data_IF_741364242830
#
_entry.id   IF_741364242830
#
_cell.length_a   1.000
_cell.length_b   1.000
_cell.length_c   1.000
_cell.angle_alpha   90.00
_cell.angle_beta   90.00
_cell.angle_gamma   90.00
#
_symmetry.space_group_name_H-M   'P 1'
#
loop_
_entity.id
_entity.type
_entity.pdbx_description
1 polymer ?
#
# COMPACT_ATOMS: atom_id res chain seq x y z
N UNK A 1 5.71 -20.91 -11.55
CA UNK A 1 6.71 -21.10 -12.48
C UNK A 1 8.20 -20.58 -12.74
N UNK A 2 8.71 -20.60 -13.20
CA UNK A 2 10.37 -20.45 -13.01
C UNK A 2 10.69 -19.08 -12.38
N UNK A 3 9.69 -17.88 -12.89
CA UNK A 3 9.71 -16.46 -12.63
C UNK A 3 9.32 -16.62 -10.94
N UNK A 4 8.76 -17.19 -10.55
CA UNK A 4 8.22 -17.39 -9.29
C UNK A 4 8.92 -18.08 -8.00
N UNK A 5 9.14 -19.13 -8.94
CA UNK A 5 11.00 -19.67 -8.12
C UNK A 5 12.01 -18.85 -7.93
N UNK A 6 12.02 -17.81 -9.01
CA UNK A 6 13.25 -17.25 -8.82
C UNK A 6 13.12 -15.94 -7.92
N UNK A 7 12.04 -15.68 -7.84
CA UNK A 7 11.48 -14.62 -6.82
C UNK A 7 11.42 -14.91 -5.41
N UNK A 8 11.21 -15.97 -5.54
CA UNK A 8 11.36 -16.87 -4.34
C UNK A 8 12.59 -17.36 -3.30
N UNK A 9 13.53 -17.31 -4.46
CA UNK A 9 14.86 -17.98 -4.10
C UNK A 9 15.45 -16.32 -3.98
N UNK A 10 14.89 -15.13 -4.45
CA UNK A 10 16.06 -13.97 -4.15
C UNK A 10 15.25 -13.41 -2.88
N UNK A 11 14.34 -13.38 -2.70
CA UNK A 11 13.92 -13.35 -1.54
C UNK A 11 14.72 -13.88 0.40
N UNK A 12 15.36 -15.50 0.00
CA UNK A 12 16.00 -15.80 0.92
C UNK A 12 17.04 -15.53 0.53
N UNK A 13 17.86 -15.31 -0.21
CA UNK A 13 19.00 -14.50 -0.57
C UNK A 13 19.03 -13.20 -0.09
N UNK A 14 18.44 -12.42 0.00
CA UNK A 14 18.38 -11.00 0.53
C UNK A 14 18.30 -11.31 1.81
N UNK A 15 17.07 -11.82 2.39
CA UNK A 15 17.40 -11.96 3.85
C UNK A 15 18.50 -12.91 5.02
N UNK A 16 19.37 -13.78 3.91
CA UNK A 16 20.60 -14.07 4.21
C UNK A 16 21.89 -12.63 4.48
N UNK A 17 21.22 -11.93 3.10
CA UNK A 17 22.44 -11.06 3.23
C UNK A 17 21.98 -10.06 4.15
N UNK A 18 20.61 -9.65 4.88
CA UNK A 18 20.06 -8.91 6.13
C UNK A 18 19.19 -7.87 5.68
N UNK A 19 19.03 -8.32 4.28
CA UNK A 19 18.08 -7.47 3.78
C UNK A 19 16.51 -7.85 3.75
N UNK A 20 15.75 -6.75 3.97
CA UNK A 20 14.57 -7.13 3.92
C UNK A 20 13.52 -7.15 2.88
N UNK A 21 12.97 -8.05 2.58
CA UNK A 21 12.23 -7.96 1.13
C UNK A 21 11.25 -7.38 1.10
N UNK A 22 10.87 -6.48 0.14
CA UNK A 22 9.40 -5.71 -0.23
C UNK A 22 8.22 -5.84 -0.81
N UNK A 23 7.29 -6.66 -0.56
CA UNK A 23 6.53 -7.05 -1.22
C UNK A 23 5.64 -5.88 -1.90
N UNK A 24 4.58 -5.94 -2.72
CA UNK A 24 3.50 -5.06 -3.53
C UNK A 24 2.13 -5.26 -2.43
N UNK A 25 1.39 -4.30 -1.82
CA UNK A 25 0.80 -3.55 -0.74
C UNK A 25 -0.44 -3.54 -2.05
N UNK A 26 -1.86 -3.93 -0.83
CA UNK A 26 -3.00 -4.19 -1.87
C UNK A 26 -3.47 -2.47 -1.55
N UNK A 27 -4.31 -1.80 -2.28
CA UNK A 27 -4.45 -0.56 -2.10
C UNK A 27 -6.04 -0.45 -2.51
N UNK A 28 -6.32 -1.41 -3.11
CA UNK A 28 -7.80 -1.59 -3.83
C UNK A 28 -7.79 -1.14 -5.28
N UNK A 29 -6.67 -1.53 -6.39
CA UNK A 29 -6.71 -1.56 -7.42
C UNK A 29 -7.29 -3.25 -7.57
N UNK A 30 -8.00 -2.60 -8.90
CA UNK A 30 -8.61 -3.89 -9.99
C UNK A 30 -8.80 -3.69 -11.10
N UNK A 31 -9.14 -4.47 -11.96
CA UNK A 31 -9.55 -4.81 -13.30
C UNK A 31 -10.39 -3.70 -13.99
N UNK A 32 -10.23 -3.50 -14.57
CA UNK A 32 -11.58 -2.47 -15.21
C UNK A 32 -12.56 -2.77 -15.57
N UNK A 33 -12.59 -4.36 -15.29
CA UNK A 33 -14.03 -5.27 -16.23
C UNK A 33 -14.47 -5.73 -14.72
N UNK A 34 -14.12 -5.89 -13.58
CA UNK A 34 -14.52 -6.41 -12.28
C UNK A 34 -15.96 -6.21 -12.30
N UNK A 35 -16.33 -4.82 -12.07
CA UNK A 35 -18.09 -4.85 -12.08
C UNK A 35 -18.68 -6.47 -12.95
N UNK A 36 -18.29 -6.26 -14.17
CA UNK A 36 -19.11 -7.65 -14.48
C UNK A 36 -18.75 -9.13 -14.32
N UNK A 37 -17.64 -8.91 -13.13
CA UNK A 37 -17.10 -10.36 -12.42
C UNK A 37 -17.76 -10.52 -10.90
N UNK A 38 -18.26 -9.06 -10.33
CA UNK A 38 -18.46 -9.47 -8.82
C UNK A 38 -19.26 -7.79 -9.56
N UNK A 39 -20.89 -7.54 -9.30
CA UNK A 39 -21.70 -6.70 -9.30
C UNK A 39 -21.96 -5.63 -8.07
N UNK A 40 -21.04 -6.36 -7.61
CA UNK A 40 -21.01 -5.92 -6.06
C UNK A 40 -20.46 -4.76 -5.88
N UNK A 41 -19.01 -5.03 -6.62
CA UNK A 41 -18.18 -4.29 -6.26
C UNK A 41 -17.84 -2.66 -6.40
N UNK A 42 -17.83 -1.64 -5.31
CA UNK A 42 -17.66 -0.51 -5.17
C UNK A 42 -16.54 -0.13 -5.54
N UNK A 43 -16.68 0.53 -7.34
CA UNK A 43 -15.68 1.07 -7.56
C UNK A 43 -15.46 2.44 -8.31
N UNK A 44 -14.30 3.11 -7.81
CA UNK A 44 -13.96 4.80 -8.13
C UNK A 44 -13.16 4.77 -9.21
N UNK A 45 -13.58 5.24 -10.45
CA UNK A 45 -12.99 5.58 -11.86
C UNK A 45 -11.79 6.48 -11.30
N UNK A 46 -10.36 6.25 -11.61
CA UNK A 46 -9.29 6.78 -11.24
C UNK A 46 -8.55 8.11 -12.65
N UNK A 47 -9.56 7.90 -13.29
CA UNK A 47 -8.87 8.88 -14.63
C UNK A 47 -7.94 8.59 -15.55
N UNK A 48 -6.97 9.47 -15.61
CA UNK A 48 -6.13 9.09 -16.45
C UNK A 48 -4.70 10.08 -15.96
N UNK A 49 -3.03 9.46 -16.15
CA UNK A 49 -2.08 9.81 -16.04
C UNK A 49 -1.54 9.82 -17.01
N UNK A 50 -0.69 10.83 -17.84
CA UNK A 50 0.30 10.53 -18.72
C UNK A 50 -0.11 9.89 -20.03
N UNK A 51 -1.74 10.69 -19.97
CA UNK A 51 -2.49 9.78 -21.09
C UNK A 51 -3.01 8.55 -21.20
N UNK A 52 -2.79 7.88 -20.03
CA UNK A 52 -3.07 6.33 -19.88
C UNK A 52 -4.27 6.09 -18.77
N UNK A 53 -4.89 5.54 -19.60
CA UNK A 53 -6.26 5.15 -18.60
C UNK A 53 -5.78 4.25 -17.13
N UNK A 54 -6.02 5.18 -15.73
CA UNK A 54 -5.66 4.44 -14.99
C UNK A 54 -6.60 3.07 -14.35
N UNK A 55 -6.16 2.11 -13.58
CA UNK A 55 -7.05 1.01 -13.12
C UNK A 55 -7.63 1.67 -11.95
N UNK A 56 -9.14 1.02 -12.19
CA UNK A 56 -10.03 1.34 -11.24
C UNK A 56 -10.00 1.10 -9.65
N UNK A 57 -9.96 1.35 -9.06
CA UNK A 57 -10.38 1.25 -7.27
C UNK A 57 -11.86 0.75 -6.79
N UNK A 58 -11.12 0.15 -5.68
CA UNK A 58 -12.20 -0.27 -4.72
C UNK A 58 -12.19 1.03 -3.68
N UNK A 59 -13.47 1.46 -3.30
CA UNK A 59 -13.73 1.81 -2.12
C UNK A 59 -13.31 1.13 -1.22
N UNK A 60 -12.26 1.75 -0.06
CA UNK A 60 -11.53 0.91 0.94
C UNK A 60 -12.04 0.84 2.09
N UNK A 61 -13.28 1.44 2.29
CA UNK A 61 -14.22 1.32 3.51
C UNK A 61 -15.55 0.48 2.81
N UNK A 62 -15.33 -0.36 1.63
CA UNK A 62 -16.71 -1.34 1.33
C UNK A 62 -15.82 -2.55 1.76
N UNK A 63 -17.43 -3.67 1.36
CA UNK A 63 -16.77 -4.78 1.78
C UNK A 63 -16.20 -5.37 1.05
N UNK A 64 -16.07 -4.80 -0.48
CA UNK A 64 -15.59 -5.77 -1.68
C UNK A 64 -14.02 -5.34 -1.36
N UNK A 65 -13.82 -4.10 -0.82
CA UNK A 65 -12.55 -4.10 -0.80
C UNK A 65 -11.64 -4.59 0.45
N UNK A 66 -12.18 -5.57 1.86
CA UNK A 66 -12.31 -6.05 2.44
C UNK A 66 -11.72 -7.69 1.87
N UNK A 67 -12.84 -8.16 0.97
CA UNK A 67 -12.73 -9.36 0.01
C UNK A 67 -11.96 -9.80 -0.41
N UNK A 68 -11.58 -8.86 -1.54
CA UNK A 68 -10.17 -8.46 -2.34
C UNK A 68 -9.25 -8.16 -2.07
N UNK A 69 -8.65 -7.79 -0.96
CA UNK A 69 -7.50 -7.38 0.39
C UNK A 69 -7.54 -8.98 0.79
N UNK A 70 -8.12 -9.63 1.25
CA UNK A 70 -7.85 -10.76 2.05
C UNK A 70 -7.58 -12.12 0.53
N UNK A 71 -7.88 -11.12 0.00
CA UNK A 71 -7.56 -13.22 -1.35
C UNK A 71 -6.51 -12.73 -1.99
N UNK A 72 -6.05 -11.12 -2.27
CA UNK A 72 -5.03 -10.51 -2.61
C UNK A 72 -3.48 -11.42 -1.48
N UNK A 73 -3.84 -10.97 -0.40
CA UNK A 73 -2.79 -11.50 0.56
C UNK A 73 -2.84 -13.31 0.62
N UNK A 74 -3.74 -13.29 0.32
CA UNK A 74 -3.79 -15.35 0.65
C UNK A 74 -2.99 -15.53 -0.82
N UNK A 75 -3.03 -15.20 -2.17
CA UNK A 75 -2.37 -15.37 -3.08
C UNK A 75 -1.13 -15.33 -2.87
N UNK A 76 -1.16 -13.88 -2.80
CA UNK A 76 0.34 -13.64 -2.72
C UNK A 76 1.39 -14.86 -2.20
N UNK A 77 0.87 -14.64 -0.61
CA UNK A 77 1.94 -15.76 -0.10
C UNK A 77 2.04 -17.30 -0.42
N UNK A 78 0.82 -18.08 -1.18
CA UNK A 78 0.94 -18.74 -1.90
C UNK A 78 1.81 -18.97 -2.91
N UNK A 79 1.98 -17.85 -3.73
CA UNK A 79 3.12 -17.35 -5.00
C UNK A 79 4.20 -17.37 -4.57
N UNK A 80 4.44 -15.98 -3.10
CA UNK A 80 5.80 -15.68 -2.92
C UNK A 80 6.31 -16.33 -1.39
N UNK A 81 5.58 -17.12 -0.94
CA UNK A 81 5.62 -17.30 0.76
C UNK A 81 5.47 -16.70 1.81
N UNK A 82 5.66 -16.86 3.09
CA UNK A 82 5.92 -16.17 3.87
C UNK A 82 6.77 -15.33 4.74
N UNK A 83 7.82 -14.97 4.22
CA UNK A 83 9.03 -14.19 4.40
C UNK A 83 9.05 -13.33 4.71
N UNK A 84 8.46 -12.23 3.77
CA UNK A 84 8.30 -11.22 3.66
C UNK A 84 7.42 -10.38 4.49
N UNK A 85 7.50 -9.32 5.15
CA UNK A 85 6.88 -8.78 6.12
C UNK A 85 6.57 -7.14 5.93
N UNK A 86 7.50 -6.61 4.74
CA UNK A 86 7.09 -5.32 4.37
C UNK A 86 6.69 -5.45 3.01
N UNK A 87 5.06 -4.51 2.97
CA UNK A 87 4.55 -4.64 1.94
C UNK A 87 4.08 -2.79 1.04
N UNK A 88 4.72 -2.36 0.30
CA UNK A 88 4.76 -0.82 -0.08
C UNK A 88 3.23 -1.09 -1.47
N UNK A 89 2.72 0.37 -0.89
CA UNK A 89 1.84 0.91 -1.83
C UNK A 89 1.45 2.21 -1.82
N UNK A 90 0.81 3.02 -2.36
CA UNK A 90 1.11 4.44 -2.02
C UNK A 90 -0.23 4.38 -3.05
N UNK A 91 -1.80 4.50 -2.11
CA UNK A 91 -2.51 4.95 -2.88
C UNK A 91 -3.24 6.65 -3.25
N UNK A 92 -3.42 6.26 -3.86
CA UNK A 92 -3.99 7.95 -4.88
C UNK A 92 -2.63 8.44 -5.01
N UNK A 93 -1.30 7.77 -4.94
CA UNK A 93 -0.13 8.59 -5.21
C UNK A 93 -0.04 9.32 -7.04
N UNK A 94 0.59 10.30 -6.70
CA UNK A 94 0.24 11.60 -7.73
C UNK A 94 -0.97 11.85 -8.44
N UNK A 95 -1.95 12.42 -7.60
CA UNK A 95 -2.80 12.12 -7.92
C UNK A 95 -4.26 11.06 -8.12
N UNK A 96 -5.26 10.97 -8.10
CA UNK A 96 -6.50 9.91 -8.01
C UNK A 96 -7.27 10.54 -7.35
N UNK A 97 -8.61 9.52 -7.84
CA UNK A 97 -10.25 9.87 -7.36
C UNK A 97 -10.49 8.73 -6.05
N UNK A 98 -10.25 9.71 -5.01
CA UNK A 98 -10.55 9.22 -4.01
C UNK A 98 -11.98 8.60 -3.49
N UNK A 99 -12.73 9.04 -4.42
CA UNK A 99 -14.34 9.07 -4.10
C UNK A 99 -14.99 9.18 -3.19
N UNK A 100 -14.53 10.66 -2.60
CA UNK A 100 -14.99 11.42 -1.52
C UNK A 100 -14.46 10.93 -0.03
N UNK A 101 -13.44 9.90 0.08
CA UNK A 101 -13.45 8.82 1.25
C UNK A 101 -12.32 9.56 1.40
N UNK A 102 -12.06 9.85 3.09
CA UNK A 102 -11.48 10.17 4.39
C UNK A 102 -9.52 9.60 4.15
N UNK A 103 -8.74 10.48 4.42
CA UNK A 103 -6.91 10.01 3.92
C UNK A 103 -7.06 8.78 4.64
N UNK A 104 -8.09 9.10 6.22
CA UNK A 104 -7.52 9.06 7.35
C UNK A 104 -8.40 7.76 7.29
N UNK A 105 -9.71 7.61 7.06
CA UNK A 105 -10.48 5.89 6.74
C UNK A 105 -9.46 5.53 5.75
N UNK A 106 -8.83 5.85 4.68
CA UNK A 106 -8.14 4.99 3.11
C UNK A 106 -6.61 4.42 4.08
N UNK A 107 -6.01 4.94 4.70
CA UNK A 107 -4.71 4.58 5.40
C UNK A 107 -5.21 3.27 6.37
N UNK A 108 -5.99 3.68 7.60
CA UNK A 108 -6.82 3.15 9.00
C UNK A 108 -7.54 1.18 7.58
N UNK A 109 -7.30 1.81 6.59
CA UNK A 109 -8.90 0.29 6.15
C UNK A 109 -7.78 -0.13 5.61
N UNK A 110 -6.20 0.32 4.78
CA UNK A 110 -4.98 -0.25 3.44
C UNK A 110 -4.25 -1.51 5.01
N UNK A 111 -4.19 -0.78 5.74
CA UNK A 111 -2.77 -0.95 6.93
C UNK A 111 -4.16 -2.00 7.79
N UNK A 112 -5.06 -2.23 8.17
CA UNK A 112 -5.67 -2.90 8.95
C UNK A 112 -5.62 -4.41 7.89
N UNK A 113 -6.12 -4.37 6.68
CA UNK A 113 -6.31 -5.38 5.48
C UNK A 113 -5.01 -5.77 5.71
N UNK A 114 -3.70 -5.33 5.74
CA UNK A 114 -2.10 -5.75 5.77
C UNK A 114 -2.21 -6.38 6.95
N UNK A 115 -2.21 -6.19 8.04
CA UNK A 115 -2.35 -7.06 9.43
C UNK A 115 -3.35 -7.61 10.06
N UNK A 116 -4.45 -8.04 9.14
CA UNK A 116 -5.21 -9.25 9.12
C UNK A 116 -4.70 -10.20 8.46
N UNK A 117 -3.63 -9.90 7.30
CA UNK A 117 -2.92 -11.47 6.38
C UNK A 117 -1.36 -11.20 7.20
N UNK A 118 -1.05 -10.48 7.90
CA UNK A 118 0.16 -10.98 8.25
C UNK A 118 0.41 -10.06 9.56
N UNK A 119 -0.17 -10.06 10.98
CA UNK A 119 0.09 -9.84 12.18
C UNK A 119 1.67 -8.70 12.67
N UNK A 120 2.44 -9.46 11.19
CA UNK A 120 3.99 -8.32 11.20
C UNK A 120 3.86 -7.46 10.47
N UNK A 121 3.07 -7.38 9.58
CA UNK A 121 2.86 -6.38 8.51
C UNK A 121 3.91 -4.76 8.69
N UNK A 122 4.36 -4.76 8.03
CA UNK A 122 5.06 -3.07 7.73
C UNK A 122 4.68 -2.83 6.84
N UNK A 123 3.98 -1.33 6.71
CA UNK A 123 3.13 -1.02 5.46
C UNK A 123 4.48 -0.06 5.14
N UNK A 124 5.22 0.25 3.86
CA UNK A 124 5.98 0.82 3.34
C UNK A 124 5.59 1.94 2.40
N UNK A 125 5.15 2.95 2.69
CA UNK A 125 4.47 4.54 2.00
C UNK A 125 6.38 5.04 1.35
N UNK A 126 5.96 5.29 0.21
CA UNK A 126 6.55 6.76 -0.47
C UNK A 126 6.49 8.07 -0.26
N UNK A 127 7.60 8.78 0.04
CA UNK A 127 7.19 10.27 0.35
C UNK A 127 7.95 11.08 -1.08
N UNK A 128 6.32 10.96 -1.48
CA UNK A 128 6.61 11.72 -3.06
C UNK A 128 5.65 13.19 -3.19
N UNK A 129 5.86 14.24 -3.97
CA UNK A 129 4.77 15.29 -3.86
C UNK A 129 4.06 15.28 -3.41
N UNK A 130 3.77 15.49 -1.93
CA UNK A 130 2.93 15.42 -0.88
C UNK A 130 2.73 14.44 -0.39
N UNK A 131 2.78 13.03 -0.57
CA UNK A 131 2.44 12.05 -0.05
C UNK A 131 3.29 11.52 0.33
N UNK A 132 3.30 10.80 2.06
CA UNK A 132 1.75 11.10 2.33
C UNK A 132 1.76 12.05 2.98
N UNK A 133 0.11 12.13 2.77
CA UNK A 133 -0.60 13.72 3.66
C UNK A 133 -0.73 13.22 5.09
N UNK A 134 -0.81 14.59 6.15
CA UNK A 134 -1.01 14.34 6.91
C UNK A 134 -2.21 13.82 7.70
N UNK A 135 -3.35 13.66 6.84
CA UNK A 135 -3.90 13.35 6.99
C UNK A 135 -4.70 11.22 7.02
N UNK A 136 -3.43 10.92 6.18
CA UNK A 136 -3.22 9.69 5.60
C UNK A 136 -2.59 9.03 7.20
N UNK A 137 -1.27 9.87 7.65
CA UNK A 137 -0.65 9.06 8.53
C UNK A 137 -1.41 9.32 9.96
N UNK A 138 -2.30 10.42 10.16
CA UNK A 138 -3.00 10.60 11.50
C UNK A 138 -4.46 9.00 10.99
N UNK A 139 -4.45 8.60 10.37
CA UNK A 139 -5.27 7.26 10.36
C UNK A 139 -4.39 6.36 10.64
N UNK A 140 -3.47 6.02 10.67
CA UNK A 140 -2.57 4.88 11.40
C UNK A 140 -3.22 4.80 12.79
N UNK A 141 -3.10 5.87 13.64
CA UNK A 141 -3.77 6.05 14.99
C UNK A 141 -2.34 5.24 15.96
N UNK A 142 -2.63 4.60 16.65
CA UNK A 142 -1.88 3.85 17.52
C UNK A 142 -0.77 2.37 16.98
N UNK A 143 -1.63 2.19 15.32
CA UNK A 143 -0.43 1.09 14.60
C UNK A 143 0.42 1.95 13.78
N UNK A 144 0.81 3.62 13.79
CA UNK A 144 1.57 3.78 13.26
C UNK A 144 3.46 3.27 13.33
N UNK A 145 3.54 2.06 14.41
CA UNK A 145 5.03 1.46 14.09
C UNK A 145 4.84 0.35 13.33
N UNK A 146 3.56 0.20 12.39
CA UNK A 146 3.38 -0.83 11.78
C UNK A 146 3.49 0.51 10.12
N UNK A 147 4.30 1.43 9.81
CA UNK A 147 4.36 2.29 9.10
C UNK A 147 5.57 2.67 8.85
N UNK A 148 6.59 2.44 7.48
CA UNK A 148 7.66 2.67 7.39
C UNK A 148 7.92 3.86 6.47
N UNK A 149 8.27 5.42 6.20
CA UNK A 149 7.75 6.20 5.16
C UNK A 149 9.82 6.39 4.70
N UNK A 150 9.77 6.07 3.51
CA UNK A 150 11.11 6.34 2.74
C UNK A 150 10.97 7.95 1.86
N UNK A 151 11.52 8.67 3.09
CA UNK A 151 11.77 9.96 2.28
C UNK A 151 12.66 10.42 1.06
N UNK A 152 11.94 9.56 0.31
CA UNK A 152 12.56 9.99 -1.38
C UNK A 152 13.34 11.26 -1.55
N UNK A 153 14.07 11.36 -2.14
CA UNK A 153 14.77 12.22 -2.39
C UNK A 153 15.69 13.47 -1.31
N UNK A 154 15.85 12.64 0.16
CA UNK A 154 16.00 13.24 1.36
C UNK A 154 17.44 13.27 0.94
N UNK A 155 18.42 13.12 0.38
CA UNK A 155 19.83 13.57 0.02
C UNK A 155 19.47 15.04 -0.63
N UNK A 156 18.80 15.39 -1.10
CA UNK A 156 18.65 17.51 -1.34
C UNK A 156 17.58 17.80 -1.14
N UNK A 157 16.37 16.98 -0.51
CA UNK A 157 15.40 18.13 -0.16
C UNK A 157 14.64 17.20 0.95
N UNK A 158 15.35 16.90 2.07
CA UNK A 158 14.73 16.17 3.53
C UNK A 158 13.68 16.46 4.16
N UNK A 159 12.40 16.18 4.01
CA UNK A 159 11.36 16.20 4.80
C UNK A 159 11.02 15.50 6.39
N UNK A 160 12.17 14.39 6.43
CA UNK A 160 12.36 14.37 7.73
C UNK A 160 12.67 15.21 8.62
N UNK A 161 13.24 16.41 8.57
CA UNK A 161 14.01 16.86 9.12
C UNK A 161 12.51 19.11 9.22
N UNK A 162 12.06 18.47 8.30
CA UNK A 162 11.30 20.08 8.72
C UNK A 162 10.44 20.54 9.61
N UNK A 163 10.66 21.54 9.86
CA UNK A 163 10.30 22.47 10.98
C UNK A 163 8.68 22.30 11.62
N UNK A 164 7.94 21.24 11.08
CA UNK A 164 6.96 20.96 11.27
C UNK A 164 7.31 19.67 12.55
N UNK A 165 7.18 19.42 13.38
CA UNK A 165 7.73 18.17 14.30
C UNK A 165 6.85 17.38 14.72
N UNK A 166 7.16 15.97 14.03
CA UNK A 166 6.32 15.20 13.25
C UNK A 166 5.86 14.62 12.06
N UNK A 167 6.35 15.62 10.67
CA UNK A 167 5.76 15.67 9.72
C UNK A 167 5.23 14.30 8.93
N UNK A 168 5.97 13.00 9.78
CA UNK A 168 5.81 11.65 8.85
C UNK A 168 4.90 11.52 10.98
N UNK A 169 5.11 12.04 11.70
CA UNK A 169 4.20 11.53 12.57
C UNK A 169 5.02 10.49 13.43
N UNK A 170 6.32 10.16 13.48
CA UNK A 170 7.16 9.36 14.32
C UNK A 170 7.17 7.65 13.39
N UNK A 171 6.49 7.61 12.29
CA UNK A 171 6.86 6.45 11.42
C UNK A 171 7.91 6.45 10.49
N UNK A 172 8.63 7.32 10.51
CA UNK A 172 10.19 7.29 9.43
C UNK A 172 10.91 5.46 9.77
#
# INVERSE_FOLDING_TARGET
TERTELARKNQLIMRKLGMQPVLQGYSGMVPVDITSKDPSAEVIKQGTWCSFQRPSMLRTDSESFTKYAALFYKVQKEVYGDSAHYYATDPFHEGGNTGGMDSAVISQKVLASMMTADPHATWVIQSWQGNPTTALLQGLGDNRNHALVLDLYAEKTPHWNETNPGYYGGAE
#
